data_IF_094512969811
#
_entry.id   IF_094512969811
#
_cell.length_a   1.000
_cell.length_b   1.000
_cell.length_c   1.000
_cell.angle_alpha   90.00
_cell.angle_beta   90.00
_cell.angle_gamma   90.00
#
_symmetry.space_group_name_H-M   'P 1'
#
loop_
_entity.id
_entity.type
_entity.pdbx_description
1 polymer ?
#
# COMPACT_ATOMS: atom_id res chain seq x y z
N UNK A 1 4.48 3.47 3.41
CA UNK A 1 5.54 3.58 2.20
C UNK A 1 6.06 2.06 2.59
N UNK A 2 6.77 1.76 2.12
CA UNK A 2 7.76 0.45 2.85
C UNK A 2 8.83 1.29 3.00
N UNK A 3 9.88 0.35 4.02
CA UNK A 3 11.06 0.80 3.98
C UNK A 3 12.04 0.22 3.03
N UNK A 4 12.84 1.28 2.56
CA UNK A 4 13.80 0.93 1.52
C UNK A 4 14.64 -0.42 1.14
N UNK A 5 14.52 -0.79 2.13
CA UNK A 5 15.09 -2.67 2.21
C UNK A 5 13.91 -3.58 1.69
N UNK A 6 12.92 -3.31 1.42
CA UNK A 6 11.16 -3.66 1.05
C UNK A 6 11.19 -3.33 -0.23
N UNK A 7 11.66 -2.47 -0.88
CA UNK A 7 11.27 -1.87 -2.09
C UNK A 7 11.46 -2.82 -3.43
N UNK A 8 10.51 -3.18 -3.59
CA UNK A 8 10.22 -4.25 -4.47
C UNK A 8 10.25 -5.85 -4.30
N UNK A 9 10.28 -6.23 -3.25
CA UNK A 9 10.06 -6.89 -2.64
C UNK A 9 9.04 -8.16 -3.39
N UNK A 10 7.78 -7.56 -3.48
CA UNK A 10 6.73 -8.15 -4.07
C UNK A 10 6.79 -7.60 -5.73
N UNK A 11 7.38 -7.34 -6.55
CA UNK A 11 7.39 -6.88 -7.83
C UNK A 11 6.96 -8.40 -8.71
N UNK A 12 7.61 -9.27 -8.64
CA UNK A 12 7.38 -10.34 -9.46
C UNK A 12 6.36 -11.18 -8.87
N UNK A 13 5.45 -10.87 -7.87
CA UNK A 13 4.17 -11.55 -7.13
C UNK A 13 2.87 -11.37 -7.92
N UNK A 14 2.08 -11.83 -8.44
CA UNK A 14 0.65 -11.98 -8.29
C UNK A 14 -0.23 -12.06 -7.82
N UNK A 15 -0.92 -11.58 -7.34
CA UNK A 15 -1.44 -11.58 -5.65
C UNK A 15 -3.23 -11.76 -6.48
N UNK A 16 -4.09 -12.78 -5.61
CA UNK A 16 -5.66 -13.10 -6.29
C UNK A 16 -6.56 -11.45 -6.13
N UNK A 17 -7.40 -11.53 -6.83
CA UNK A 17 -8.02 -10.13 -6.73
C UNK A 17 -9.45 -10.68 -6.31
N UNK A 18 -10.05 -10.16 -4.96
CA UNK A 18 -11.05 -10.11 -4.84
C UNK A 18 -13.01 -10.29 -5.88
N UNK A 19 -13.56 -11.25 -4.95
CA UNK A 19 -14.24 -11.69 -6.34
C UNK A 19 -15.00 -10.28 -7.09
N UNK A 20 -15.11 -9.61 -5.97
CA UNK A 20 -15.98 -8.14 -6.04
C UNK A 20 -14.80 -6.76 -6.43
N UNK A 21 -13.92 -7.37 -6.90
CA UNK A 21 -13.02 -6.14 -7.78
C UNK A 21 -13.75 -4.90 -8.63
N UNK A 22 -14.83 -5.56 -9.36
CA UNK A 22 -15.34 -4.89 -10.60
C UNK A 22 -16.86 -4.89 -9.85
N UNK A 23 -17.41 -4.47 -8.40
CA UNK A 23 -18.56 -5.00 -8.15
C UNK A 23 -19.24 -3.22 -8.28
N UNK A 24 -20.52 -3.78 -9.43
CA UNK A 24 -21.19 -2.66 -10.18
C UNK A 24 -22.38 -1.84 -8.78
N UNK A 25 -22.11 -2.01 -7.69
CA UNK A 25 -23.04 -1.59 -6.70
C UNK A 25 -24.55 -1.49 -6.51
N UNK A 26 -25.00 -2.41 -7.13
CA UNK A 26 -26.30 -2.72 -7.57
C UNK A 26 -27.21 -3.28 -5.75
N UNK A 27 -28.36 -2.70 -5.61
CA UNK A 27 -29.13 -3.06 -4.26
C UNK A 27 -28.14 -2.14 -3.16
N UNK A 28 -26.58 -1.45 -3.36
CA UNK A 28 -26.58 -0.79 -2.28
C UNK A 28 -27.33 0.78 -2.53
N UNK A 29 -26.59 1.72 -1.39
CA UNK A 29 -27.14 2.61 -1.11
C UNK A 29 -25.94 4.08 -2.46
N UNK A 30 -26.39 5.01 -2.65
CA UNK A 30 -25.75 5.71 -3.67
C UNK A 30 -24.19 6.22 -2.82
N UNK A 31 -24.22 5.96 -1.87
CA UNK A 31 -23.08 6.57 -1.13
C UNK A 31 -21.87 5.42 -1.68
N UNK A 32 -21.95 4.29 -1.85
CA UNK A 32 -21.17 3.51 -2.19
C UNK A 32 -20.68 3.38 -3.95
N UNK A 33 -21.73 4.01 -4.85
CA UNK A 33 -21.60 4.16 -6.36
C UNK A 33 -20.40 5.61 -5.81
N UNK A 34 -20.81 6.26 -5.30
CA UNK A 34 -20.23 7.90 -5.13
C UNK A 34 -19.40 8.28 -4.03
N UNK A 35 -18.69 7.42 -3.48
CA UNK A 35 -17.64 7.39 -2.93
C UNK A 35 -15.97 7.66 -3.94
N UNK A 36 -14.92 8.04 -2.67
CA UNK A 36 -13.95 8.48 -3.45
C UNK A 36 -12.77 7.43 -3.42
N UNK A 37 -13.29 6.38 -3.09
CA UNK A 37 -12.02 5.01 -2.83
C UNK A 37 -11.78 4.17 -3.89
N UNK A 38 -12.05 4.41 -4.84
CA UNK A 38 -12.14 3.61 -6.08
C UNK A 38 -10.87 3.35 -6.89
N UNK A 39 -10.06 2.14 -7.12
CA UNK A 39 -9.17 1.65 -7.22
C UNK A 39 -8.95 2.31 -8.74
N UNK A 40 -10.07 2.68 -9.69
CA UNK A 40 -10.59 2.37 -11.31
C UNK A 40 -10.65 4.48 -11.44
N UNK A 41 -10.91 4.96 -10.33
CA UNK A 41 -11.60 6.77 -10.35
C UNK A 41 -10.61 7.40 -9.71
N UNK A 42 -10.22 7.03 -8.31
CA UNK A 42 -9.80 8.39 -7.91
C UNK A 42 -8.18 7.64 -6.85
N UNK A 43 -7.52 6.92 -7.45
CA UNK A 43 -6.21 5.86 -7.18
C UNK A 43 -5.23 7.01 -7.64
N UNK A 44 -4.42 7.36 -7.06
CA UNK A 44 -4.07 8.78 -7.94
C UNK A 44 -2.69 8.23 -8.09
N UNK A 45 -2.11 8.95 -9.50
CA UNK A 45 -0.61 8.26 -9.83
C UNK A 45 0.64 8.88 -9.64
N UNK A 46 0.24 10.09 -8.86
CA UNK A 46 1.63 10.38 -8.05
C UNK A 46 1.69 9.88 -6.45
N UNK A 47 0.65 9.43 -6.19
CA UNK A 47 0.83 9.28 -4.78
C UNK A 47 0.46 8.11 -4.20
N UNK A 48 -0.10 7.43 -5.02
CA UNK A 48 -1.12 5.67 -4.52
C UNK A 48 0.37 5.03 -5.78
N UNK A 49 0.05 5.33 -6.47
CA UNK A 49 1.15 4.60 -7.80
C UNK A 49 1.92 4.72 -8.02
N UNK A 50 2.89 5.71 -7.30
CA UNK A 50 4.16 6.42 -7.52
C UNK A 50 4.62 6.43 -9.02
N UNK A 51 4.02 7.08 -9.36
CA UNK A 51 4.37 7.67 -10.85
C UNK A 51 5.55 8.43 -11.82
N UNK A 52 5.82 9.36 -10.58
CA UNK A 52 6.66 10.24 -10.93
C UNK A 52 7.84 9.69 -11.07
N UNK A 53 8.67 10.54 -12.16
CA UNK A 53 10.03 10.35 -12.77
C UNK A 53 11.19 11.38 -11.29
N UNK A 54 12.21 10.96 -11.20
CA UNK A 54 13.34 12.23 -10.30
C UNK A 54 13.01 13.73 -11.08
N UNK A 55 13.17 13.50 -12.35
CA UNK A 55 13.05 15.07 -13.04
C UNK A 55 11.57 15.58 -12.43
N UNK A 56 10.18 14.84 -12.67
CA UNK A 56 9.69 15.16 -12.50
C UNK A 56 8.92 16.15 -11.24
N UNK A 57 10.07 15.00 -10.12
CA UNK A 57 9.56 15.54 -8.66
C UNK A 57 10.77 16.28 -8.33
N UNK A 58 11.82 16.66 -9.17
CA UNK A 58 12.79 17.56 -9.57
C UNK A 58 12.15 19.00 -9.73
N UNK A 59 10.78 19.27 -10.93
CA UNK A 59 10.47 20.20 -11.32
C UNK A 59 9.12 20.37 -10.41
N UNK A 60 8.58 19.54 -9.75
CA UNK A 60 7.58 20.37 -8.11
C UNK A 60 7.56 19.03 -7.20
N UNK A 61 9.13 20.10 -6.20
CA UNK A 61 8.93 19.82 -4.95
C UNK A 61 8.44 19.84 -4.01
N UNK A 62 7.80 20.53 -4.22
CA UNK A 62 5.87 20.53 -3.31
C UNK A 62 4.85 19.77 -3.46
N UNK A 63 5.38 18.93 -4.40
CA UNK A 63 4.13 17.84 -4.83
C UNK A 63 4.57 16.59 -3.54
N UNK A 64 3.77 16.11 -2.67
CA UNK A 64 3.37 15.09 -1.67
C UNK A 64 4.94 14.08 -1.75
N UNK A 65 4.69 13.25 -2.81
CA UNK A 65 5.25 11.94 -3.31
C UNK A 65 6.88 12.75 -3.49
N UNK A 66 7.37 13.94 -3.89
CA UNK A 66 8.95 14.59 -3.90
C UNK A 66 9.07 14.97 -2.36
N UNK A 67 8.00 15.53 -1.32
CA UNK A 67 8.78 15.78 -0.26
C UNK A 67 9.23 14.33 0.32
N UNK A 68 8.43 13.24 0.21
CA UNK A 68 8.59 11.99 0.67
C UNK A 68 10.17 11.68 -0.05
N UNK A 69 10.14 11.55 -1.08
CA UNK A 69 11.83 11.07 -1.96
C UNK A 69 12.78 11.84 -1.68
N UNK A 70 12.70 12.87 -1.49
CA UNK A 70 13.90 14.01 -1.37
C UNK A 70 13.98 13.82 0.46
N UNK A 71 13.60 13.19 1.32
CA UNK A 71 14.11 12.80 2.30
C UNK A 71 14.59 11.78 2.47
N UNK A 72 14.72 10.58 1.79
CA UNK A 72 15.50 9.35 1.80
C UNK A 72 16.90 9.87 1.32
N UNK A 73 17.44 8.99 2.10
CA UNK A 73 19.49 8.78 1.82
C UNK A 73 18.99 8.51 0.09
N UNK A 74 20.29 8.88 -0.25
CA UNK A 74 20.67 8.85 -1.67
C UNK A 74 20.51 7.56 -2.33
N UNK A 75 20.96 6.26 -1.58
CA UNK A 75 20.68 5.07 -2.13
C UNK A 75 19.69 4.55 -2.18
N UNK A 76 18.59 5.09 -1.16
CA UNK A 76 17.34 4.94 -1.06
C UNK A 76 16.41 4.87 -2.19
N UNK A 77 16.91 6.41 -2.71
CA UNK A 77 16.44 7.29 -4.06
C UNK A 77 17.14 6.25 -5.31
N UNK A 78 18.03 6.02 -5.17
CA UNK A 78 18.79 4.86 -6.38
C UNK A 78 17.83 3.73 -6.59
N UNK A 79 17.42 3.34 -5.46
CA UNK A 79 16.64 2.19 -5.33
C UNK A 79 15.44 2.62 -5.70
N UNK A 80 14.43 3.57 -5.07
CA UNK A 80 13.60 3.67 -5.96
C UNK A 80 13.12 3.90 -7.29
N UNK A 81 14.30 4.76 -7.72
CA UNK A 81 14.04 5.15 -9.15
C UNK A 81 14.27 3.75 -10.21
N UNK A 82 14.80 2.56 -9.27
CA UNK A 82 15.38 1.34 -10.21
C UNK A 82 13.91 0.67 -10.15
N UNK A 83 12.90 0.45 -8.59
CA UNK A 83 11.95 -0.30 -8.88
C UNK A 83 10.90 0.15 -9.41
N UNK A 84 10.65 1.63 -9.43
CA UNK A 84 9.59 2.33 -10.10
C UNK A 84 9.66 2.46 -11.22
N UNK A 85 10.72 2.18 -12.22
CA UNK A 85 11.30 2.47 -13.39
C UNK A 85 10.03 2.03 -14.41
N UNK A 86 10.21 0.64 -14.36
CA UNK A 86 9.63 -0.60 -15.26
C UNK A 86 7.76 0.00 -14.86
N UNK A 87 7.44 0.28 -13.77
CA UNK A 87 6.14 0.25 -13.56
C UNK A 87 5.44 1.56 -14.41
N UNK A 88 6.58 3.29 -14.49
CA UNK A 88 6.02 4.05 -14.89
C UNK A 88 6.30 4.06 -16.16
N UNK A 89 7.19 3.20 -16.59
CA UNK A 89 7.20 2.83 -18.24
C UNK A 89 5.76 1.79 -18.93
N UNK A 90 5.66 0.55 -18.19
CA UNK A 90 4.33 0.45 -18.53
C UNK A 90 3.34 0.98 -18.14
N UNK A 91 2.83 1.99 -17.06
CA UNK A 91 1.98 2.13 -17.26
C UNK A 91 1.90 3.98 -18.77
N UNK A 92 2.75 4.09 -18.72
CA UNK A 92 3.24 5.22 -19.86
C UNK A 92 2.83 5.06 -21.50
N UNK A 93 3.11 3.56 -21.39
CA UNK A 93 3.08 3.38 -22.28
C UNK A 93 1.62 3.18 -23.56
N UNK A 94 0.56 3.33 -22.20
CA UNK A 94 -1.09 3.69 -22.88
C UNK A 94 -1.70 2.45 -23.20
N UNK A 95 -1.14 1.10 -23.15
CA UNK A 95 -1.61 -0.30 -23.63
C UNK A 95 -2.61 -0.77 -22.68
N UNK A 96 -2.67 -0.43 -21.17
CA UNK A 96 -3.41 -0.74 -20.29
C UNK A 96 -4.75 0.21 -20.53
N UNK A 97 -5.74 -0.44 -20.41
CA UNK A 97 -7.23 0.54 -20.39
C UNK A 97 -8.73 -0.70 -19.56
N UNK A 98 -9.10 0.02 -19.38
CA UNK A 98 -10.38 -0.06 -18.79
C UNK A 98 -10.00 -0.92 -18.11
N UNK A 99 -10.87 -2.34 -17.76
CA UNK A 99 -10.43 -3.43 -16.48
C UNK A 99 -9.48 -3.55 -16.52
N UNK A 100 -8.22 -3.72 -17.52
CA UNK A 100 -7.02 -4.42 -17.59
C UNK A 100 -6.31 -3.40 -16.60
N UNK A 101 -6.22 -1.77 -16.87
CA UNK A 101 -5.40 -1.28 -16.07
C UNK A 101 -6.16 -1.34 -14.49
N UNK A 102 -7.21 -0.87 -14.02
CA UNK A 102 -8.22 -1.19 -12.93
C UNK A 102 -7.76 -2.91 -12.13
N UNK A 103 -7.55 -4.24 -12.73
CA UNK A 103 -6.19 -4.80 -12.12
C UNK A 103 -4.62 -4.77 -12.18
N UNK A 104 -4.30 -3.66 -13.24
CA UNK A 104 -2.51 -4.00 -13.12
C UNK A 104 -2.88 -2.73 -11.46
N UNK A 105 -3.24 -1.53 -11.47
CA UNK A 105 -3.35 -0.91 -10.52
C UNK A 105 -4.26 -1.72 -8.76
N UNK A 106 -4.56 -2.31 -9.28
CA UNK A 106 -4.91 -3.47 -7.68
C UNK A 106 -3.61 -4.04 -7.29
N UNK A 107 -2.63 -4.66 -8.62
CA UNK A 107 -1.21 -5.81 -8.65
C UNK A 107 -0.50 -4.61 -7.62
N UNK A 108 -0.34 -3.00 -8.42
CA UNK A 108 0.79 -2.26 -7.95
C UNK A 108 0.06 -1.92 -6.19
N UNK A 109 -0.84 -1.74 -6.19
CA UNK A 109 -1.02 -1.52 -4.80
C UNK A 109 -1.06 -2.41 -3.63
N UNK A 110 -1.55 -4.02 -4.42
CA UNK A 110 -0.61 -4.96 -3.07
C UNK A 110 0.72 -5.35 -3.25
N UNK A 111 1.33 -5.27 -3.58
CA UNK A 111 2.58 -4.95 -3.59
C UNK A 111 3.53 -4.36 -2.76
N UNK A 112 2.78 -2.77 -2.81
CA UNK A 112 3.34 -2.02 -2.35
C UNK A 112 2.75 -2.30 -0.41
N UNK A 113 1.66 -2.22 -0.84
CA UNK A 113 0.61 -2.82 0.67
C UNK A 113 1.81 -3.60 1.52
N UNK A 114 1.96 -5.01 1.01
CA UNK A 114 2.59 -5.71 1.71
C UNK A 114 3.69 -5.69 1.62
N UNK A 115 4.57 -5.31 1.59
CA UNK A 115 5.91 -4.61 1.51
C UNK A 115 6.12 -3.72 2.53
N UNK A 116 5.13 -2.64 2.87
CA UNK A 116 5.18 -1.81 4.05
C UNK A 116 4.53 -2.84 5.44
N UNK A 117 3.84 -4.11 5.11
CA UNK A 117 3.31 -4.72 6.08
C UNK A 117 4.86 -5.46 6.54
N UNK A 118 5.51 -6.22 5.60
CA UNK A 118 6.95 -6.77 5.90
C UNK A 118 8.08 -5.63 7.04
N UNK A 119 8.12 -4.15 6.43
CA UNK A 119 8.65 -3.44 7.01
C UNK A 119 8.09 -3.11 8.70
N UNK A 120 6.65 -3.43 9.13
CA UNK A 120 5.98 -3.16 10.15
C UNK A 120 6.63 -4.34 10.75
N UNK A 121 6.68 -5.52 10.35
CA UNK A 121 6.76 -6.95 11.14
C UNK A 121 8.43 -7.11 11.35
N UNK A 122 9.04 -6.53 10.54
CA UNK A 122 10.73 -6.47 11.19
C UNK A 122 10.71 -5.37 12.07
N UNK A 123 9.89 -4.37 11.96
CA UNK A 123 10.38 -3.38 13.27
C UNK A 123 9.50 -4.20 14.47
N UNK A 124 8.53 -5.07 14.47
CA UNK A 124 8.20 -5.74 15.60
C UNK A 124 9.22 -6.42 15.96
N UNK A 125 9.73 -6.85 15.20
CA UNK A 125 10.42 -8.14 15.11
C UNK A 125 12.21 -7.31 16.49
N UNK A 126 12.30 -6.35 16.01
CA UNK A 126 13.86 -5.37 16.49
C UNK A 126 12.90 -5.28 18.12
N UNK A 127 11.95 -4.98 18.37
CA UNK A 127 11.01 -4.88 19.81
C UNK A 127 11.36 -5.60 20.52
N UNK A 128 10.86 -6.91 19.69
CA UNK A 128 11.06 -8.10 21.11
C UNK A 128 12.15 -8.72 21.16
N UNK A 129 13.10 -8.76 20.09
CA UNK A 129 14.47 -8.84 20.13
C UNK A 129 15.15 -8.60 21.26
N UNK A 130 14.84 -7.30 21.31
CA UNK A 130 15.28 -6.24 22.36
C UNK A 130 14.91 -6.45 23.36
N UNK A 131 13.28 -6.69 23.57
CA UNK A 131 12.76 -7.40 24.89
C UNK A 131 14.03 -8.72 25.00
N UNK A 132 13.88 -9.91 24.72
CA UNK A 132 14.36 -10.72 25.08
C UNK A 132 16.12 -10.66 25.65
N UNK A 133 16.32 -9.59 24.83
CA UNK A 133 18.12 -9.85 25.44
C UNK A 133 17.79 -8.85 26.31
N UNK A 134 16.80 -8.02 27.13
CA UNK A 134 16.86 -7.15 28.12
C UNK A 134 16.98 -8.28 29.48
N UNK A 135 16.17 -9.44 29.16
CA UNK A 135 15.43 -10.21 30.04
C UNK A 135 14.19 -9.84 30.60
N UNK A 136 13.49 -8.71 29.70
CA UNK A 136 11.93 -8.39 30.46
C UNK A 136 11.02 -8.96 28.87
N UNK A 137 11.12 -9.83 28.07
CA UNK A 137 10.10 -10.17 27.37
C UNK A 137 9.17 -11.25 28.25
N UNK A 138 9.57 -11.66 29.25
CA UNK A 138 8.60 -12.87 29.86
C UNK A 138 7.62 -12.06 30.98
N UNK A 139 8.17 -10.88 31.20
CA UNK A 139 7.62 -9.60 32.61
C UNK A 139 6.25 -8.61 31.20
N UNK A 140 6.50 -8.70 29.94
CA UNK A 140 6.22 -7.69 29.19
C UNK A 140 4.87 -8.45 28.40
N UNK A 141 3.48 -8.02 28.43
CA UNK A 141 2.54 -8.21 27.60
C UNK A 141 2.50 -7.33 25.65
N UNK A 142 2.76 -8.26 25.30
CA UNK A 142 2.94 -7.44 23.98
C UNK A 142 1.54 -7.15 23.27
N UNK A 143 0.89 -6.37 22.65
CA UNK A 143 -0.23 -6.28 22.01
C UNK A 143 -0.22 -5.87 20.92
N UNK A 144 -0.27 -6.61 19.66
CA UNK A 144 -0.66 -5.92 18.43
C UNK A 144 -2.09 -6.20 17.91
N UNK A 145 -1.78 -4.63 17.51
CA UNK A 145 -4.09 -4.67 17.01
C UNK A 145 -3.67 -3.00 15.71
N UNK A 146 -5.06 -2.97 15.35
CA UNK A 146 -4.81 -1.58 14.74
C UNK A 146 -6.73 -1.30 15.30
N UNK A 147 -6.59 0.28 14.94
CA UNK A 147 -8.03 0.86 15.43
C UNK A 147 -8.99 0.77 14.03
N UNK A 148 -8.61 0.42 12.91
CA UNK A 148 -9.64 -0.24 11.98
C UNK A 148 -8.67 -1.19 11.08
N UNK A 149 -10.03 -1.71 10.02
CA UNK A 149 -9.75 -2.60 8.89
C UNK A 149 -8.93 -1.81 7.84
N UNK A 150 -8.98 -2.27 6.35
CA UNK A 150 -8.55 -1.50 5.06
C UNK A 150 -8.94 -2.51 4.00
N UNK A 151 -9.41 -1.85 3.11
CA UNK A 151 -10.40 -2.37 1.56
C UNK A 151 -8.88 -2.78 0.87
N UNK A 152 -8.66 -3.88 0.21
CA UNK A 152 -7.53 -4.51 -0.12
C UNK A 152 -7.92 -4.39 -1.39
N UNK A 153 -9.15 -4.16 -2.31
CA UNK A 153 -9.75 -4.17 -3.91
C UNK A 153 -11.20 -4.89 -3.64
N UNK A 154 -11.60 -4.98 -2.89
CA UNK A 154 -13.03 -5.57 -1.91
C UNK A 154 -13.68 -4.40 -2.75
N UNK A 155 -15.23 -4.37 -4.12
CA UNK A 155 -15.70 -3.84 -3.87
C UNK A 155 -15.04 -2.57 -4.99
N UNK A 156 -13.90 -2.87 -5.17
CA UNK A 156 -12.99 -2.09 -6.18
C UNK A 156 -12.49 -1.02 -5.42
N UNK A 157 -12.58 -1.12 -4.21
CA UNK A 157 -12.11 -0.14 -3.51
C UNK A 157 -10.99 0.02 -2.72
N UNK A 158 -10.00 1.05 -2.13
CA UNK A 158 -9.38 1.48 -1.32
C UNK A 158 -9.71 2.37 0.02
N UNK A 159 -8.32 2.30 1.11
CA UNK A 159 -8.67 2.84 2.12
C UNK A 159 -9.50 2.58 3.22
N UNK A 160 -10.36 2.96 3.76
CA UNK A 160 -11.14 2.67 4.99
C UNK A 160 -12.44 3.64 5.36
N UNK A 161 -13.27 4.30 4.72
CA UNK A 161 -14.29 4.87 5.15
C UNK A 161 -15.74 4.53 5.44
N UNK A 162 -15.81 3.53 4.91
CA UNK A 162 -17.21 2.53 5.33
C UNK A 162 -17.52 1.58 6.34
N UNK A 163 -18.11 1.16 6.96
CA UNK A 163 -18.61 0.48 7.88
C UNK A 163 -18.75 -1.13 7.45
N UNK A 164 -17.70 -1.54 6.42
CA UNK A 164 -17.86 -3.04 6.43
C UNK A 164 -17.20 -3.73 6.57
N UNK A 165 -17.47 -5.36 6.80
CA UNK A 165 -16.39 -6.02 7.13
C UNK A 165 -14.82 -5.71 7.40
N UNK A 166 -14.30 -5.30 6.19
CA UNK A 166 -13.16 -5.19 5.96
C UNK A 166 -12.30 -3.83 6.60
N UNK A 167 -12.84 -2.74 6.75
CA UNK A 167 -13.00 -1.83 8.01
C UNK A 167 -13.05 -1.92 9.06
N UNK A 168 -13.60 -3.29 9.37
CA UNK A 168 -13.84 -3.31 11.22
C UNK A 168 -13.54 -4.32 11.87
N UNK A 169 -13.19 -5.51 10.32
CA UNK A 169 -12.18 -6.35 11.32
C UNK A 169 -10.47 -6.46 11.27
N UNK A 170 -9.99 -5.97 12.44
CA UNK A 170 -8.73 -5.74 12.67
C UNK A 170 -8.39 -7.00 13.39
N UNK A 171 -6.96 -7.40 13.64
CA UNK A 171 -6.56 -8.28 13.79
C UNK A 171 -5.81 -8.01 14.99
N UNK A 172 -6.59 -8.80 16.31
CA UNK A 172 -5.95 -8.93 17.89
C UNK A 172 -4.41 -9.93 18.43
N UNK A 173 -3.86 -9.48 18.08
CA UNK A 173 -2.73 -10.86 18.52
C UNK A 173 -2.22 -9.96 20.34
N UNK A 174 -2.01 -10.97 21.05
CA UNK A 174 -1.99 -10.69 22.51
C UNK A 174 -0.45 -12.29 23.14
N UNK A 175 0.46 -11.48 23.37
CA UNK A 175 1.42 -12.45 24.12
C UNK A 175 1.52 -12.23 25.39
N UNK A 176 1.63 -13.12 26.20
CA UNK A 176 1.87 -12.60 28.29
C UNK A 176 2.71 -14.16 28.42
#
# INVERSE_FOLDING_TARGET
MPAPEHLGEFNDSLFPEPENLFDDYSGRCPAAAEQDMSLEKTFTEDWDLKLLTREEMLANPDNRLSKVYFRMPEEAQHKWDSVYAGRIAEYRSGRLKGQELVRWKYQQYMRDYLATVLSVDESIGRVLDYLEMTGELDNTIVVYTSDQGFFLGEHGWFDKRFMYEECQRMPLLVRY
#
